data_IF_011294694660
#
_entry.id   IF_011294694660
#
_cell.length_a   1.000
_cell.length_b   1.000
_cell.length_c   1.000
_cell.angle_alpha   90.00
_cell.angle_beta   90.00
_cell.angle_gamma   90.00
#
_symmetry.space_group_name_H-M   'P 1'
#
loop_
_entity.id
_entity.type
_entity.pdbx_description
1 polymer ?
#
# COMPACT_ATOMS: atom_id res chain seq x y z
N UNK A 1 11.65 -1.06 13.96
CA UNK A 1 11.80 -1.07 12.59
C UNK A 1 10.23 -1.05 12.09
N UNK A 2 9.90 -0.64 10.86
CA UNK A 2 9.00 -0.96 10.11
C UNK A 2 8.19 -1.73 9.80
N UNK A 3 9.53 -2.62 9.16
CA UNK A 3 8.91 -4.21 8.66
C UNK A 3 8.56 -5.35 9.95
N UNK A 4 9.18 -4.66 11.15
CA UNK A 4 8.61 -5.19 12.17
C UNK A 4 6.97 -5.39 12.75
N UNK A 5 6.45 -4.60 12.01
CA UNK A 5 5.03 -4.00 11.91
C UNK A 5 4.29 -4.94 11.40
N UNK A 6 4.91 -5.49 10.28
CA UNK A 6 4.15 -6.39 9.13
C UNK A 6 5.03 -8.04 9.11
N UNK A 7 5.24 -8.04 9.98
CA UNK A 7 6.40 -9.48 10.71
C UNK A 7 6.98 -9.93 9.41
N UNK A 8 7.80 -8.85 8.76
CA UNK A 8 8.72 -9.53 7.57
C UNK A 8 9.86 -9.00 8.17
N UNK A 9 10.48 -9.80 7.97
CA UNK A 9 12.54 -9.55 7.86
C UNK A 9 13.10 -9.49 6.34
N UNK A 10 13.86 -8.54 6.52
CA UNK A 10 15.01 -8.47 4.98
C UNK A 10 16.16 -9.92 5.22
N UNK A 11 15.65 -10.32 4.24
CA UNK A 11 16.65 -11.41 3.89
C UNK A 11 17.76 -11.06 3.17
N UNK A 12 17.61 -10.70 1.88
CA UNK A 12 18.97 -9.88 0.92
C UNK A 12 18.15 -8.36 0.51
N UNK A 13 19.16 -7.58 -0.10
CA UNK A 13 19.21 -6.61 -0.79
C UNK A 13 20.17 -6.28 -2.37
N UNK A 14 19.72 -6.08 -2.97
CA UNK A 14 20.12 -5.83 -4.17
C UNK A 14 19.78 -3.87 -4.42
N UNK A 15 20.74 -3.34 -5.03
CA UNK A 15 20.78 -1.61 -5.21
C UNK A 15 21.42 -1.67 -6.62
N UNK A 16 21.18 -0.46 -6.95
CA UNK A 16 21.20 0.30 -8.16
C UNK A 16 21.17 2.05 -8.34
N UNK A 17 21.73 2.83 -9.56
CA UNK A 17 21.08 3.91 -9.17
C UNK A 17 19.79 4.79 -9.02
N UNK A 18 19.04 3.65 -9.69
CA UNK A 18 17.75 3.87 -9.93
C UNK A 18 16.37 3.25 -8.72
N UNK A 19 16.76 2.18 -7.97
CA UNK A 19 16.35 1.78 -7.10
C UNK A 19 16.83 1.20 -5.96
N UNK A 20 16.54 0.95 -4.09
CA UNK A 20 17.22 -0.48 -3.72
C UNK A 20 16.14 -1.30 -3.57
N UNK A 21 16.32 -2.79 -3.74
CA UNK A 21 15.35 -3.92 -3.92
C UNK A 21 15.20 -4.48 -2.84
N UNK A 22 14.45 -5.00 -1.98
CA UNK A 22 14.38 -6.12 -0.63
C UNK A 22 13.68 -7.12 -1.04
N UNK A 23 14.51 -8.24 -1.00
CA UNK A 23 13.96 -9.66 -0.69
C UNK A 23 13.01 -9.49 1.00
N UNK A 24 12.49 -10.17 1.57
CA UNK A 24 11.72 -10.01 2.46
C UNK A 24 10.95 -11.75 2.98
N UNK A 25 11.21 -12.50 3.80
CA UNK A 25 10.22 -12.92 4.47
C UNK A 25 8.73 -13.03 3.82
N UNK A 26 8.50 -13.74 2.80
CA UNK A 26 7.51 -13.69 1.93
C UNK A 26 7.28 -12.96 1.30
N UNK A 27 7.63 -11.95 0.99
CA UNK A 27 7.32 -10.35 0.55
C UNK A 27 8.26 -9.50 -0.31
N UNK A 28 7.92 -8.92 -1.20
CA UNK A 28 9.34 -7.98 -1.62
C UNK A 28 9.41 -6.09 -1.25
N UNK A 29 10.10 -5.54 -0.97
CA UNK A 29 9.87 -4.26 -1.18
C UNK A 29 11.08 -3.60 -1.88
N UNK A 30 10.32 -2.29 -3.06
CA UNK A 30 11.11 -1.52 -3.61
C UNK A 30 11.14 -0.02 -3.49
N UNK A 31 12.16 0.80 -3.04
CA UNK A 31 12.06 2.15 -3.07
C UNK A 31 13.10 2.59 -3.69
N UNK A 32 11.92 3.83 -4.81
CA UNK A 32 12.92 4.23 -5.73
C UNK A 32 12.73 5.88 -5.09
N UNK A 33 13.43 6.54 -5.90
CA UNK A 33 13.80 8.15 -5.17
C UNK A 33 12.46 8.42 -4.57
N UNK A 34 11.14 8.89 -5.38
CA UNK A 34 9.62 8.98 -5.19
C UNK A 34 8.67 8.23 -5.48
N UNK A 35 9.49 6.76 -4.38
CA UNK A 35 8.17 5.31 -4.92
C UNK A 35 8.38 5.08 -3.93
N UNK A 36 7.76 4.43 -3.43
CA UNK A 36 7.49 2.86 -2.78
C UNK A 36 6.84 2.13 -3.24
N UNK A 37 6.83 0.67 -3.33
CA UNK A 37 6.55 -0.44 -3.65
C UNK A 37 6.49 -1.56 -2.82
N UNK A 38 5.58 -2.04 -1.97
CA UNK A 38 5.34 -2.91 -0.78
C UNK A 38 4.60 -3.89 -1.15
N UNK A 39 5.07 -5.45 -1.36
CA UNK A 39 4.23 -6.55 -1.83
C UNK A 39 4.14 -7.03 -0.29
N UNK A 40 3.25 -7.87 -0.01
CA UNK A 40 3.40 -9.00 0.99
C UNK A 40 1.97 -10.06 0.74
N UNK A 41 2.39 -11.33 0.87
CA UNK A 41 1.82 -12.38 1.10
C UNK A 41 0.92 -13.30 2.42
N UNK A 42 0.42 -13.93 2.84
CA UNK A 42 -0.20 -14.71 3.52
C UNK A 42 -1.49 -13.92 4.00
N UNK A 43 -0.99 -13.96 5.97
CA UNK A 43 -1.95 -13.07 6.73
C UNK A 43 -1.31 -11.54 7.40
N UNK A 44 -0.24 -10.74 6.29
CA UNK A 44 0.70 -10.07 6.62
C UNK A 44 -0.07 -9.09 6.55
N UNK A 45 -0.85 -8.28 7.62
CA UNK A 45 -1.45 -6.73 7.88
C UNK A 45 -0.84 -5.60 7.20
N UNK A 46 -0.42 -5.56 5.92
CA UNK A 46 -0.08 -4.88 5.47
C UNK A 46 -0.27 -3.32 5.26
N UNK A 47 -1.59 -2.86 5.53
CA UNK A 47 -2.19 -1.35 5.91
C UNK A 47 -1.90 -1.10 7.15
N UNK A 48 -1.10 -1.65 8.48
CA UNK A 48 -0.92 -1.73 9.59
C UNK A 48 1.04 -0.65 9.10
N UNK A 49 1.13 -0.96 8.16
CA UNK A 49 2.59 0.01 7.77
C UNK A 49 2.17 0.98 7.02
N UNK A 50 1.52 1.52 6.68
CA UNK A 50 0.95 2.89 6.46
C UNK A 50 1.15 3.92 7.31
N UNK A 51 0.95 3.99 8.58
CA UNK A 51 0.99 5.20 9.27
C UNK A 51 3.11 5.41 9.31
N UNK A 52 3.74 4.32 9.22
CA UNK A 52 5.12 4.51 9.71
C UNK A 52 5.87 4.82 8.33
N UNK A 53 5.23 4.20 7.42
CA UNK A 53 5.35 4.72 5.74
C UNK A 53 5.51 5.93 5.76
N UNK A 54 4.54 6.68 5.97
CA UNK A 54 3.81 8.25 5.97
C UNK A 54 4.82 9.25 6.69
N UNK A 55 5.00 8.54 8.27
CA UNK A 55 6.35 9.42 8.68
C UNK A 55 7.68 9.10 8.33
N UNK A 56 8.04 7.92 7.57
CA UNK A 56 9.35 7.72 6.94
C UNK A 56 9.35 8.85 5.93
N UNK A 57 8.29 8.97 5.41
CA UNK A 57 8.54 9.91 3.86
C UNK A 57 8.64 11.66 4.49
N UNK A 58 7.79 11.77 5.74
CA UNK A 58 7.75 13.08 5.98
C UNK A 58 8.72 13.47 6.67
N UNK A 59 10.31 12.43 7.19
CA UNK A 59 11.15 12.66 8.05
C UNK A 59 12.29 12.87 6.50
N UNK A 60 11.98 12.38 5.65
CA UNK A 60 13.04 12.43 4.22
C UNK A 60 12.25 13.47 3.15
N UNK A 61 11.35 14.57 4.10
CA UNK A 61 10.98 16.00 3.25
C UNK A 61 9.82 15.83 2.07
N UNK A 62 9.17 14.21 2.43
CA UNK A 62 8.99 13.98 1.38
C UNK A 62 7.27 13.90 1.54
N UNK A 63 6.23 14.19 0.72
CA UNK A 63 4.88 13.95 1.15
C UNK A 63 4.14 13.01 0.12
N UNK A 64 3.35 12.20 0.23
CA UNK A 64 2.29 11.25 -0.57
C UNK A 64 1.34 12.19 -1.46
N UNK A 65 2.08 11.74 -2.75
CA UNK A 65 0.90 12.43 -3.71
C UNK A 65 0.14 11.57 -4.22
N UNK A 66 0.44 10.34 -4.42
CA UNK A 66 -0.54 9.34 -4.97
C UNK A 66 -0.24 7.85 -4.15
N UNK A 67 -1.49 7.61 -4.15
CA UNK A 67 -1.61 5.97 -2.85
C UNK A 67 -2.16 4.93 -4.08
N UNK A 68 -1.71 3.68 -4.63
CA UNK A 68 -2.12 2.90 -4.98
C UNK A 68 -2.57 1.72 -4.05
N UNK A 69 -3.43 0.99 -3.90
CA UNK A 69 -3.84 -0.54 -3.11
C UNK A 69 -4.80 -1.53 -3.95
N UNK A 70 -3.54 -2.08 -4.16
CA UNK A 70 -4.77 -3.24 -4.68
C UNK A 70 -4.11 -4.76 -4.38
N UNK A 71 -5.24 -5.74 -4.68
CA UNK A 71 -5.13 -7.38 -4.18
C UNK A 71 -6.06 -8.06 -5.15
N UNK A 72 -5.77 -9.52 -5.66
CA UNK A 72 -6.97 -10.16 -6.12
C UNK A 72 -7.47 -10.48 -4.67
N UNK A 73 -8.75 -11.13 -4.64
CA UNK A 73 -9.92 -11.53 -3.65
C UNK A 73 -8.88 -12.93 -3.36
N UNK A 74 -9.06 -13.09 -2.35
CA UNK A 74 -8.72 -13.89 -1.18
C UNK A 74 -9.19 -15.26 -1.32
N UNK A 75 -8.42 -16.47 -1.75
CA UNK A 75 -9.15 -17.86 -1.51
C UNK A 75 -9.77 -18.10 0.09
N UNK A 76 -9.60 -17.54 0.88
CA UNK A 76 -9.88 -17.79 2.58
C UNK A 76 -9.86 -16.44 2.97
N UNK A 77 -10.86 -15.54 2.93
CA UNK A 77 -11.16 -14.38 3.29
C UNK A 77 -10.65 -14.51 5.31
N UNK A 78 -12.03 -15.60 5.45
CA UNK A 78 -11.77 -15.37 7.03
C UNK A 78 -10.73 -15.83 7.64
N UNK A 79 -9.50 -16.44 7.30
CA UNK A 79 -8.35 -16.40 7.58
C UNK A 79 -7.38 -15.29 7.65
N UNK A 80 -7.61 -14.30 7.17
CA UNK A 80 -7.03 -12.83 7.05
C UNK A 80 -7.45 -12.11 8.60
N UNK A 81 -6.72 -11.39 8.50
CA UNK A 81 -6.62 -10.51 10.31
C UNK A 81 -7.59 -8.91 9.02
N UNK A 82 -8.07 -8.62 10.60
CA UNK A 82 -8.58 -6.70 10.15
C UNK A 82 -7.05 -5.97 9.97
N UNK A 83 -7.60 -5.08 8.95
CA UNK A 83 -8.25 -5.18 8.39
C UNK A 83 -8.71 -5.70 7.13
N UNK A 84 -7.65 -6.58 6.72
CA UNK A 84 -7.75 -7.46 5.84
C UNK A 84 -8.85 -8.81 5.52
N UNK A 85 -9.76 -8.51 5.91
CA UNK A 85 -10.99 -9.72 6.19
C UNK A 85 -11.83 -9.39 4.96
N UNK A 86 -11.96 -7.78 4.50
CA UNK A 86 -13.16 -7.24 3.53
C UNK A 86 -12.11 -6.43 2.93
N UNK A 87 -12.89 -6.23 1.72
CA UNK A 87 -12.51 -4.86 0.83
C UNK A 87 -13.08 -4.11 1.42
N UNK A 88 -14.14 -3.45 1.94
CA UNK A 88 -14.55 -2.83 2.44
C UNK A 88 -13.99 -1.98 4.02
N UNK A 89 -13.23 -3.12 4.60
CA UNK A 89 -12.41 -2.88 5.42
C UNK A 89 -11.28 -1.93 5.37
N UNK A 90 -10.73 -2.73 4.23
CA UNK A 90 -9.19 -1.75 3.71
C UNK A 90 -9.25 -0.45 3.13
N UNK A 91 -10.39 -0.49 2.61
CA UNK A 91 -11.01 0.93 1.95
C UNK A 91 -11.25 1.79 3.17
N UNK A 92 -12.23 1.44 4.25
CA UNK A 92 -12.45 2.54 5.25
C UNK A 92 -11.05 2.57 5.82
N UNK A 93 -9.99 1.72 6.30
CA UNK A 93 -8.43 1.65 6.49
C UNK A 93 -7.55 2.87 6.47
N UNK A 94 -8.03 2.73 4.86
CA UNK A 94 -6.98 3.75 3.87
C UNK A 94 -7.58 5.21 3.68
N UNK A 95 -8.81 4.90 4.05
CA UNK A 95 -9.54 6.84 4.10
C UNK A 95 -8.98 7.54 5.19
N UNK A 96 -8.99 6.63 6.70
CA UNK A 96 -8.32 6.84 7.72
C UNK A 96 -7.11 7.93 7.23
N UNK A 97 -6.37 7.82 6.02
CA UNK A 97 -5.27 8.58 5.99
C UNK A 97 -5.23 9.16 4.69
N UNK A 98 -6.08 9.01 3.61
CA UNK A 98 -5.89 9.63 2.65
C UNK A 98 -7.20 10.22 2.13
N UNK A 99 -7.35 11.29 1.78
CA UNK A 99 -8.49 12.18 0.83
C UNK A 99 -8.80 11.54 -0.14
N UNK A 100 -10.27 11.89 -0.55
CA UNK A 100 -10.59 11.33 -1.65
C UNK A 100 -10.28 9.66 -2.85
N UNK A 101 -10.33 9.21 -1.11
CA UNK A 101 -9.95 7.39 -1.52
C UNK A 101 -10.99 7.30 -2.62
N UNK A 102 -11.04 6.49 -3.96
CA UNK A 102 -11.56 5.53 -4.65
C UNK A 102 -11.31 4.16 -4.82
N UNK A 103 -12.52 3.22 -5.25
CA UNK A 103 -12.38 2.02 -4.57
C UNK A 103 -13.04 1.42 -5.92
N UNK A 104 -12.57 -0.03 -6.65
CA UNK A 104 -13.30 -0.41 -7.24
C UNK A 104 -12.69 -2.07 -7.55
N UNK A 105 -14.00 -2.74 -8.15
CA UNK A 105 -13.77 -4.21 -8.51
C UNK A 105 -13.35 -4.17 -10.05
N UNK A 106 -12.54 -4.86 -10.29
CA UNK A 106 -12.59 -5.14 -11.79
C UNK A 106 -12.53 -6.98 -11.68
N UNK A 107 -13.56 -7.21 -12.57
CA UNK A 107 -13.99 -8.38 -12.74
C UNK A 107 -15.09 -9.39 -12.60
N UNK A 108 -15.04 -10.58 -12.55
CA UNK A 108 -16.24 -11.02 -11.92
C UNK A 108 -16.86 -11.12 -10.61
N UNK A 109 -17.87 -10.46 -10.00
CA UNK A 109 -17.85 -10.06 -7.84
C UNK A 109 -17.83 -11.36 -7.55
N UNK A 110 -18.52 -12.73 -7.94
CA UNK A 110 -18.54 -13.87 -7.64
C UNK A 110 -17.95 -14.75 -8.37
N UNK A 111 -16.23 -14.32 -8.72
CA UNK A 111 -15.12 -15.16 -9.05
C UNK A 111 -13.91 -14.56 -9.01
N UNK A 112 -13.15 -14.48 -9.65
CA UNK A 112 -11.96 -14.67 -9.76
C UNK A 112 -12.01 -12.19 -10.26
N UNK A 113 -11.85 -11.54 -9.47
CA UNK A 113 -11.68 -10.24 -9.44
C UNK A 113 -10.45 -9.52 -8.29
N UNK A 114 -10.26 -8.59 -9.22
CA UNK A 114 -9.69 -8.00 -8.54
C UNK A 114 -9.72 -6.38 -7.55
N UNK A 115 -9.19 -5.94 -6.49
CA UNK A 115 -10.01 -5.01 -5.57
C UNK A 115 -8.80 -4.10 -5.65
N UNK A 116 -9.08 -2.52 -5.89
CA UNK A 116 -8.40 -1.83 -6.27
C UNK A 116 -8.94 -0.56 -5.37
N UNK A 117 -7.76 0.58 -5.20
CA UNK A 117 -8.02 1.34 -4.34
C UNK A 117 -7.00 2.41 -4.28
N UNK A 118 -7.23 3.47 -5.11
CA UNK A 118 -6.40 5.06 -5.19
C UNK A 118 -7.22 5.97 -4.17
N UNK A 119 -5.60 6.87 -4.16
CA UNK A 119 -6.03 8.11 -3.65
C UNK A 119 -5.00 9.26 -4.27
N UNK A 120 -5.54 10.57 -4.47
CA UNK A 120 -4.62 11.22 -4.95
C UNK A 120 -4.67 12.78 -4.17
N UNK A 121 -4.02 13.75 -4.33
CA UNK A 121 -3.98 14.97 -3.98
C UNK A 121 -4.23 15.34 -5.03
N UNK A 122 -5.58 16.02 -4.89
CA UNK A 122 -6.43 16.88 -5.67
C UNK A 122 -5.32 18.59 -6.11
N UNK A 123 -5.09 19.06 -7.05
CA UNK A 123 -4.23 20.17 -7.28
C UNK A 123 -5.35 20.76 -7.16
N UNK A 124 -5.20 22.07 -6.40
CA UNK A 124 -6.59 22.89 -5.73
C UNK A 124 -6.52 24.16 -7.77
N UNK A 125 -7.51 23.34 -8.16
CA UNK A 125 -7.47 24.32 -9.81
C UNK A 125 -7.76 26.20 -9.29
N UNK A 126 -7.21 26.60 -8.22
CA UNK A 126 -6.82 28.06 -8.03
C UNK A 126 -5.01 28.43 -7.95
N UNK A 127 -4.67 26.90 -8.33
CA UNK A 127 -2.90 27.05 -9.07
C UNK A 127 -2.75 26.83 -10.13
N UNK A 128 -3.82 26.50 -11.30
CA UNK A 128 -3.57 26.32 -12.19
C UNK A 128 -3.86 27.57 -13.35
N UNK A 129 -4.63 29.10 -12.46
CA UNK A 129 -4.85 29.37 -13.02
C UNK A 129 -3.90 31.12 -12.62
N UNK A 130 -2.24 30.60 -11.96
CA UNK A 130 -1.82 31.61 -11.69
C UNK A 130 -0.31 31.72 -12.96
#
# INVERSE_FOLDING_TARGET
>A
NMLSLVKCQVLSTVGNDYLDAYLLSESSMFVYPRQLVLKTCGTTTILMAVPEILKIAASVGLHVDDVFYNRQNFFFPDKQLHPHRSFQDEVKALDNYFRNGSAYIVGKINGNHWNFYNAEKKQNISEINK
#
